data_IF_589871352789
#
_entry.id   IF_589871352789
#
_cell.length_a   1.000
_cell.length_b   1.000
_cell.length_c   1.000
_cell.angle_alpha   90.00
_cell.angle_beta   90.00
_cell.angle_gamma   90.00
#
_symmetry.space_group_name_H-M   'P 1'
#
loop_
_entity.id
_entity.type
_entity.pdbx_description
1 polymer ?
#
# COMPACT_ATOMS: atom_id res chain seq x y z
N UNK A 1 -22.16 20.54 15.74
CA UNK A 1 -21.13 20.51 16.12
C UNK A 1 -20.82 18.79 15.75
N UNK A 2 -21.43 17.89 16.38
CA UNK A 2 -21.33 16.45 15.76
C UNK A 2 -21.70 16.31 14.27
N UNK A 3 -21.81 16.59 13.51
CA UNK A 3 -22.76 16.72 12.31
C UNK A 3 -21.40 16.86 11.46
N UNK A 4 -20.61 17.85 11.77
CA UNK A 4 -19.51 18.33 11.33
C UNK A 4 -18.37 17.09 11.47
N UNK A 5 -17.91 16.50 12.45
CA UNK A 5 -17.35 15.54 13.04
C UNK A 5 -17.99 14.47 12.19
N UNK A 6 -19.07 13.98 11.83
CA UNK A 6 -20.07 12.66 11.39
C UNK A 6 -19.25 12.82 9.62
N UNK A 7 -19.68 13.97 9.22
CA UNK A 7 -19.37 14.38 8.02
C UNK A 7 -17.44 14.57 7.45
N UNK A 8 -16.67 14.78 8.01
CA UNK A 8 -15.59 14.46 7.73
C UNK A 8 -14.80 13.61 8.23
N UNK A 9 -15.21 12.58 9.33
CA UNK A 9 -14.72 11.29 9.24
C UNK A 9 -15.14 10.36 8.35
N UNK A 10 -16.57 10.40 8.15
CA UNK A 10 -17.33 9.97 7.28
C UNK A 10 -16.49 9.69 5.53
N UNK A 11 -15.91 11.45 5.14
CA UNK A 11 -14.99 11.41 3.90
C UNK A 11 -14.01 11.07 4.01
N UNK A 12 -13.19 11.42 5.15
CA UNK A 12 -11.52 10.58 5.13
C UNK A 12 -11.88 9.03 4.82
N UNK A 13 -12.72 8.20 5.30
CA UNK A 13 -12.55 6.90 5.23
C UNK A 13 -12.98 6.50 3.72
N UNK A 14 -14.31 7.06 3.45
CA UNK A 14 -14.69 7.19 1.99
C UNK A 14 -13.44 7.49 1.09
N UNK A 15 -13.49 8.53 1.12
CA UNK A 15 -11.78 8.93 0.23
C UNK A 15 -10.80 8.15 0.54
N UNK A 16 -10.36 7.03 1.63
CA UNK A 16 -9.47 6.37 1.72
C UNK A 16 -9.63 5.13 1.02
N UNK A 17 -10.76 4.61 1.52
CA UNK A 17 -11.02 3.37 0.21
C UNK A 17 -11.26 3.45 -0.86
N UNK A 18 -11.74 4.60 -1.69
CA UNK A 18 -11.49 4.72 -2.90
C UNK A 18 -10.62 4.82 -3.19
N UNK A 19 -9.53 5.86 -2.72
CA UNK A 19 -7.54 5.34 -3.07
C UNK A 19 -7.23 4.08 -2.75
N UNK A 20 -7.44 3.55 -1.80
CA UNK A 20 -6.86 2.14 -1.68
C UNK A 20 -7.36 1.18 -2.97
N UNK A 21 -8.82 1.08 -3.20
CA UNK A 21 -9.37 0.58 -4.35
C UNK A 21 -8.64 0.90 -5.86
N UNK A 22 -8.76 2.10 -6.25
CA UNK A 22 -7.68 2.86 -7.32
C UNK A 22 -6.60 2.76 -7.31
N UNK A 23 -5.59 2.22 -6.02
CA UNK A 23 -4.00 1.67 -5.80
C UNK A 23 -4.10 0.25 -7.05
N UNK A 24 -4.77 -0.33 -5.98
CA UNK A 24 -5.33 -1.83 -5.95
C UNK A 24 -5.86 -1.98 -8.01
N UNK A 25 -6.35 -0.98 -8.70
CA UNK A 25 -6.72 -0.88 -9.76
C UNK A 25 -6.01 -0.89 -10.85
N UNK A 26 -4.92 -0.12 -10.52
CA UNK A 26 -3.60 0.26 -10.92
C UNK A 26 -2.67 -0.44 -10.98
N UNK A 27 -2.23 -1.38 -10.14
CA UNK A 27 -1.59 -2.60 -10.02
C UNK A 27 -2.03 -4.23 -9.07
N UNK A 28 -2.90 -4.94 -9.91
CA UNK A 28 -3.64 -5.55 -9.32
C UNK A 28 -2.40 -6.91 -8.77
N UNK A 29 -1.69 -6.64 -9.69
CA UNK A 29 -0.57 -7.91 -8.96
C UNK A 29 0.14 -7.42 -7.97
N UNK A 30 0.21 -6.35 -7.33
CA UNK A 30 0.98 -5.83 -5.87
C UNK A 30 0.49 -6.50 -4.83
N UNK A 31 -0.87 -6.80 -4.63
CA UNK A 31 -1.01 -7.05 -3.54
C UNK A 31 -1.18 -8.71 -3.48
N UNK A 32 -0.98 -9.46 -4.95
CA UNK A 32 -0.68 -10.61 -4.44
C UNK A 32 0.78 -11.16 -4.09
N UNK A 33 1.62 -10.19 -4.94
CA UNK A 33 3.41 -10.55 -4.81
C UNK A 33 3.54 -10.06 -3.24
N UNK A 34 2.92 -9.02 -2.33
CA UNK A 34 3.24 -8.25 -1.06
C UNK A 34 2.43 -9.62 -0.34
N UNK A 35 1.47 -10.09 -0.35
CA UNK A 35 0.50 -11.34 0.31
C UNK A 35 1.81 -12.54 0.07
N UNK A 36 1.87 -12.46 -1.00
CA UNK A 36 3.09 -13.96 -1.17
C UNK A 36 4.34 -13.27 -0.14
N UNK A 37 4.99 -12.19 -0.32
CA UNK A 37 6.51 -11.81 0.21
C UNK A 37 6.13 -12.17 1.97
N UNK A 38 5.00 -12.18 2.42
CA UNK A 38 4.51 -11.72 3.99
C UNK A 38 4.52 -13.20 3.96
N UNK A 39 4.05 -14.20 3.34
CA UNK A 39 4.12 -15.88 3.76
C UNK A 39 3.31 -16.28 4.33
N UNK A 40 2.49 -15.26 5.46
CA UNK A 40 1.45 -15.61 6.81
C UNK A 40 0.18 -16.39 6.41
N UNK A 41 -0.28 -15.83 4.92
CA UNK A 41 -1.38 -16.88 4.55
C UNK A 41 -0.84 -18.14 3.63
N UNK A 42 -2.41 -19.22 3.78
CA UNK A 42 -2.06 -20.45 3.09
C UNK A 42 -2.31 -20.01 1.35
N UNK A 43 -2.00 -20.69 0.94
CA UNK A 43 -1.83 -20.28 -0.91
C UNK A 43 -3.61 -20.02 -1.31
N UNK A 44 -4.19 -20.31 -0.65
CA UNK A 44 -6.19 -20.18 -1.02
C UNK A 44 -6.11 -19.13 -0.23
N UNK A 45 -6.26 -19.02 0.72
CA UNK A 45 -6.37 -17.66 1.43
C UNK A 45 -5.75 -16.06 0.88
N UNK A 46 -4.73 -16.17 0.27
CA UNK A 46 -3.86 -15.09 -0.54
C UNK A 46 -4.48 -15.12 -1.42
N UNK A 47 -5.23 -15.87 -2.26
CA UNK A 47 -5.45 -15.65 -4.00
C UNK A 47 -7.11 -15.18 -3.69
N UNK A 48 -7.88 -15.72 -2.33
CA UNK A 48 -9.14 -14.97 -1.80
C UNK A 48 -9.07 -13.77 -1.44
N UNK A 49 -7.77 -12.95 -0.44
CA UNK A 49 -7.98 -11.77 -0.36
C UNK A 49 -6.88 -10.94 -1.27
N UNK A 50 -6.53 -11.58 -2.26
CA UNK A 50 -6.08 -10.09 -3.44
C UNK A 50 -7.55 -10.09 -4.34
N UNK A 51 -8.67 -11.15 -4.50
CA UNK A 51 -9.40 -10.64 -4.81
C UNK A 51 -10.63 -9.86 -3.94
N UNK A 52 -10.79 -10.08 -3.37
CA UNK A 52 -12.25 -9.49 -2.15
C UNK A 52 -11.75 -8.22 -1.74
N UNK A 53 -10.49 -8.40 -0.81
CA UNK A 53 -9.95 -6.88 -0.66
C UNK A 53 -10.23 -5.40 -1.66
N UNK A 54 -10.02 -5.77 -2.67
CA UNK A 54 -9.84 -4.73 -3.60
C UNK A 54 -11.42 -4.37 -4.02
N UNK A 55 -12.11 -5.83 -4.04
CA UNK A 55 -13.84 -5.25 -4.49
C UNK A 55 -14.56 -4.79 -2.94
N UNK A 56 -13.89 -5.42 -1.71
CA UNK A 56 -14.63 -5.14 -0.37
C UNK A 56 -14.21 -3.23 -0.31
N UNK A 57 -13.37 -2.63 -0.64
CA UNK A 57 -12.86 -1.45 -0.30
C UNK A 57 -13.72 -0.50 -1.72
N UNK A 58 -13.73 -0.77 -3.18
CA UNK A 58 -14.49 -0.21 -3.66
C UNK A 58 -15.83 -0.44 -3.63
N UNK A 59 -16.55 -1.24 -2.99
CA UNK A 59 -18.37 -1.53 -2.86
C UNK A 59 -18.09 -0.70 -2.02
N UNK A 60 -17.73 -0.58 -0.42
CA UNK A 60 -17.79 0.09 0.76
C UNK A 60 -17.43 1.72 0.25
N UNK A 61 -16.61 2.17 -0.29
CA UNK A 61 -16.11 3.42 -1.40
C UNK A 61 -17.32 4.12 -1.64
N UNK A 62 -17.83 3.17 -2.79
CA UNK A 62 -19.01 3.29 -3.74
C UNK A 62 -20.65 3.36 -3.02
N UNK A 63 -20.85 2.71 -2.01
CA UNK A 63 -21.79 2.50 -1.01
C UNK A 63 -21.91 3.53 -0.24
N UNK A 64 -20.41 3.74 0.50
CA UNK A 64 -20.24 5.11 1.29
C UNK A 64 -20.45 6.73 0.78
N UNK A 65 -20.51 6.56 -0.60
CA UNK A 65 -20.18 8.28 -1.14
C UNK A 65 -21.72 8.31 -1.91
N UNK A 66 -22.22 7.22 -1.73
CA UNK A 66 -24.36 7.48 -2.41
C UNK A 66 -24.64 7.49 -1.41
N UNK A 67 -24.57 6.86 -0.26
CA UNK A 67 -25.25 7.17 1.20
C UNK A 67 -24.58 8.61 1.53
N UNK A 68 -23.37 9.11 1.32
CA UNK A 68 -23.29 10.63 1.94
C UNK A 68 -24.17 11.48 0.86
N UNK A 69 -24.35 11.17 -0.42
CA UNK A 69 -25.07 11.99 -1.72
C UNK A 69 -26.46 11.66 -1.52
N UNK A 70 -26.92 10.87 -1.16
CA UNK A 70 -28.68 10.74 -0.42
C UNK A 70 -28.43 10.39 0.75
N UNK A 71 -27.54 11.46 2.01
CA UNK A 71 -28.05 11.70 3.11
C UNK A 71 -28.83 10.30 3.58
N UNK A 72 -28.23 8.93 3.50
CA UNK A 72 -28.69 7.95 4.01
C UNK A 72 -27.99 7.50 5.31
N UNK A 73 -28.61 7.83 6.52
CA UNK A 73 -27.71 7.83 7.67
C UNK A 73 -27.13 6.20 8.01
N UNK A 74 -28.26 5.75 8.03
CA UNK A 74 -27.97 4.18 8.56
C UNK A 74 -27.10 3.40 7.61
N UNK A 75 -26.91 3.62 6.49
CA UNK A 75 -26.19 3.30 5.02
C UNK A 75 -24.78 3.40 5.48
N UNK A 76 -24.99 5.09 5.56
CA UNK A 76 -23.49 5.71 5.92
C UNK A 76 -22.43 4.82 7.62
N UNK A 77 -23.72 4.72 8.19
CA UNK A 77 -22.97 4.30 9.46
C UNK A 77 -22.70 2.72 9.21
N UNK A 78 -23.42 1.59 8.52
CA UNK A 78 -22.98 0.50 8.15
C UNK A 78 -21.82 0.52 7.42
N UNK A 79 -21.24 1.79 6.53
CA UNK A 79 -20.29 1.48 5.31
C UNK A 79 -19.15 2.11 6.58
N UNK A 80 -19.21 2.51 7.60
CA UNK A 80 -18.57 2.91 8.67
C UNK A 80 -17.92 2.10 9.60
N UNK A 81 -18.70 1.52 9.72
CA UNK A 81 -18.53 -0.16 10.69
C UNK A 81 -18.01 -0.96 10.00
N UNK A 82 -18.26 -0.94 8.93
CA UNK A 82 -17.57 -2.03 7.60
C UNK A 82 -16.17 -1.69 7.44
N UNK A 83 -15.72 -0.73 7.75
CA UNK A 83 -14.90 0.11 7.37
C UNK A 83 -14.06 -0.08 8.30
N UNK A 84 -14.36 -0.17 9.30
CA UNK A 84 -13.25 0.30 10.89
C UNK A 84 -13.27 -1.27 11.09
N UNK A 85 -14.59 -2.57 10.87
CA UNK A 85 -13.79 -3.55 11.18
C UNK A 85 -12.54 -4.05 9.72
N UNK A 86 -13.08 -3.60 8.18
CA UNK A 86 -12.01 -3.53 7.33
C UNK A 86 -10.62 -3.36 7.72
N UNK A 87 -10.36 -1.91 8.40
CA UNK A 87 -8.63 -1.28 8.75
C UNK A 87 -8.56 -1.97 9.81
N UNK A 88 -9.55 -2.43 10.96
CA UNK A 88 -9.22 -3.34 12.05
C UNK A 88 -8.25 -4.51 11.99
N UNK A 89 -8.68 -5.21 10.90
CA UNK A 89 -8.35 -6.56 9.99
C UNK A 89 -6.61 -6.00 9.61
N UNK A 90 -6.88 -5.12 8.44
CA UNK A 90 -5.19 -4.73 7.63
C UNK A 90 -4.53 -4.02 9.41
N UNK A 91 -4.86 -3.52 10.16
CA UNK A 91 -4.41 -3.34 11.57
C UNK A 91 -3.66 -4.46 12.30
N UNK A 92 -4.15 -5.42 12.51
CA UNK A 92 -4.43 -7.19 13.19
C UNK A 92 -3.42 -7.70 12.15
N UNK A 93 -3.80 -7.91 10.60
CA UNK A 93 -2.77 -8.74 10.28
C UNK A 93 -1.24 -7.80 9.88
N UNK A 94 -0.81 -6.71 9.55
CA UNK A 94 0.32 -6.14 9.34
C UNK A 94 1.07 -6.19 10.93
N UNK A 95 0.43 -6.17 11.53
CA UNK A 95 0.91 -6.44 13.38
C UNK A 95 1.94 -7.79 13.55
N UNK A 96 1.00 -9.10 12.93
CA UNK A 96 1.29 -10.22 13.25
C UNK A 96 1.79 -10.36 12.35
N UNK A 97 2.28 -9.98 10.50
CA UNK A 97 3.39 -10.27 9.94
C UNK A 97 4.90 -9.17 10.52
N UNK A 98 4.66 -8.46 11.41
CA UNK A 98 5.49 -7.67 11.51
C UNK A 98 6.47 -8.40 12.99
N UNK A 99 5.20 -8.94 13.66
CA UNK A 99 5.42 -9.87 14.87
C UNK A 99 6.14 -10.84 14.64
N UNK A 100 5.79 -11.66 13.07
CA UNK A 100 6.57 -12.70 12.84
C UNK A 100 8.24 -12.64 12.05
N UNK A 101 8.49 -11.39 12.42
CA UNK A 101 10.03 -10.93 11.36
C UNK A 101 9.69 -10.66 10.01
N UNK A 102 8.84 -11.06 9.54
CA UNK A 102 8.38 -10.85 8.44
C UNK A 102 8.06 -9.32 7.66
N UNK A 103 8.87 -8.88 6.49
CA UNK A 103 8.83 -7.77 6.05
C UNK A 103 8.07 -8.36 4.34
N UNK A 104 8.29 -7.33 3.59
CA UNK A 104 7.37 -7.05 2.44
C UNK A 104 7.21 -5.49 2.16
N UNK A 105 6.93 -5.61 0.49
CA UNK A 105 6.24 -4.34 0.35
C UNK A 105 4.56 -3.89 0.99
N UNK A 106 4.40 -2.90 1.08
CA UNK A 106 2.67 -2.48 1.61
C UNK A 106 2.08 -2.39 0.47
N UNK A 107 1.26 -3.69 0.06
CA UNK A 107 1.13 -3.97 -0.93
C UNK A 107 -0.78 -2.52 -1.23
N UNK A 108 -0.70 -2.22 -0.28
CA UNK A 108 -1.59 -0.71 0.11
C UNK A 108 -1.27 0.51 -0.26
N UNK A 109 -0.07 0.68 -1.08
CA UNK A 109 0.30 2.16 -1.66
C UNK A 109 0.45 2.36 -3.18
N UNK A 110 0.35 1.33 -3.42
CA UNK A 110 0.64 1.93 -5.12
C UNK A 110 2.43 1.82 -5.49
N UNK A 111 3.21 2.06 -4.43
CA UNK A 111 4.45 2.57 -4.09
C UNK A 111 5.70 1.47 -2.78
N UNK A 112 6.57 0.94 -3.64
CA UNK A 112 7.23 -0.36 -2.66
C UNK A 112 7.87 -0.04 -1.18
N UNK A 113 7.05 0.47 -0.81
CA UNK A 113 7.25 1.23 0.78
C UNK A 113 7.29 0.14 1.57
N UNK A 114 8.33 -0.49 2.63
CA UNK A 114 7.94 -1.43 3.06
C UNK A 114 7.18 -1.70 4.50
N UNK A 115 6.75 -2.63 4.36
CA UNK A 115 5.63 -2.91 5.59
C UNK A 115 6.50 -2.61 6.98
N UNK A 116 5.86 -1.58 7.58
CA UNK A 116 6.34 -0.65 8.79
C UNK A 116 5.28 -0.46 9.99
N UNK A 117 5.95 -0.45 11.56
CA UNK A 117 5.52 -0.30 12.53
C UNK A 117 4.45 1.20 12.24
N UNK A 118 4.71 1.99 10.97
CA UNK A 118 3.85 3.15 11.32
C UNK A 118 2.36 2.48 10.08
N UNK A 119 2.75 1.98 8.73
CA UNK A 119 1.34 1.62 8.45
C UNK A 119 0.55 0.32 9.20
N UNK A 120 1.34 -0.36 10.59
CA UNK A 120 0.08 -0.38 11.57
C UNK A 120 -0.74 0.44 11.96
N UNK A 121 0.41 1.64 12.72
CA UNK A 121 -0.38 2.61 13.46
C UNK A 121 -1.24 3.39 12.38
N UNK A 122 -1.11 3.46 11.11
CA UNK A 122 -2.11 4.69 10.36
C UNK A 122 -3.56 3.51 10.21
N UNK A 123 -2.80 1.67 9.96
CA UNK A 123 -4.19 1.29 9.58
C UNK A 123 -5.50 1.05 10.59
N UNK A 124 -4.94 1.21 12.27
CA UNK A 124 -5.23 0.89 13.12
C UNK A 124 -6.17 2.40 13.70
N UNK A 125 -5.52 3.99 13.45
CA UNK A 125 -5.81 5.02 13.58
C UNK A 125 -7.29 5.42 12.35
N UNK A 126 -7.27 4.73 11.29
CA UNK A 126 -8.44 4.40 10.53
C UNK A 126 -9.65 3.84 10.91
N UNK A 127 -9.03 2.84 11.54
CA UNK A 127 -10.16 1.98 11.94
C UNK A 127 -11.01 2.29 12.96
N UNK A 128 -10.04 3.45 13.96
CA UNK A 128 -10.68 4.01 15.71
C UNK A 128 -11.55 5.16 14.72
N UNK A 129 -11.33 5.85 13.75
CA UNK A 129 -11.48 7.00 12.96
C UNK A 129 -13.09 6.79 12.76
N UNK A 130 -13.24 5.59 11.58
CA UNK A 130 -14.36 4.97 11.16
C UNK A 130 -15.35 4.56 12.37
N UNK A 131 -14.76 3.82 13.37
CA UNK A 131 -15.82 3.04 14.55
C UNK A 131 -16.37 4.34 15.20
N UNK A 132 -15.46 5.99 15.54
CA UNK A 132 -15.77 7.16 16.14
C UNK A 132 -16.91 7.81 15.60
N UNK A 133 -16.78 8.10 13.91
CA UNK A 133 -17.83 8.22 12.88
C UNK A 133 -18.86 7.57 12.87
N UNK A 134 -19.00 6.26 12.61
CA UNK A 134 -20.35 5.75 13.37
C UNK A 134 -21.19 5.37 14.43
N UNK A 135 -20.32 6.08 15.29
CA UNK A 135 -21.08 6.04 16.63
C UNK A 135 -21.53 7.61 16.52
N UNK A 136 -21.08 8.30 16.25
CA UNK A 136 -21.34 10.04 15.92
C UNK A 136 -22.44 10.23 15.21
N UNK A 137 -21.93 9.35 13.87
CA UNK A 137 -23.63 9.60 12.91
C UNK A 137 -24.69 9.48 13.69
N UNK A 138 -24.85 7.63 14.34
CA UNK A 138 -25.50 7.23 15.04
C UNK A 138 -26.64 8.81 15.91
N UNK A 139 -25.63 9.48 16.33
CA UNK A 139 -26.47 10.28 17.23
C UNK A 139 -27.29 11.42 16.56
N UNK A 140 -27.41 11.70 15.59
CA UNK A 140 -28.83 12.37 15.01
C UNK A 140 -28.16 12.84 13.83
N UNK A 141 -28.94 14.09 13.07
CA UNK A 141 -28.83 14.24 11.30
C UNK A 141 -27.58 14.76 11.17
N UNK A 142 -26.86 14.65 10.10
CA UNK A 142 -26.13 15.30 9.80
C UNK A 142 -26.35 16.49 9.01
N UNK A 143 -26.51 17.70 9.82
CA UNK A 143 -26.65 18.93 8.84
C UNK A 143 -25.07 20.00 9.03
N UNK A 144 -24.76 20.28 7.39
CA UNK A 144 -23.96 20.84 7.88
C UNK A 144 -24.16 22.33 6.68
N UNK A 145 -23.64 23.88 7.58
CA UNK A 145 -23.44 24.67 6.67
C UNK A 145 -22.65 24.67 5.93
N UNK A 146 -22.70 25.52 4.44
CA UNK A 146 -21.77 25.90 3.55
C UNK A 146 -20.53 26.23 4.12
N UNK A 147 -20.20 26.86 4.60
CA UNK A 147 -19.00 27.19 5.37
C UNK A 147 -18.00 25.76 5.76
N UNK A 148 -19.17 25.17 6.49
CA UNK A 148 -18.54 23.56 7.07
C UNK A 148 -18.67 22.86 6.15
N UNK A 149 -18.57 22.70 5.04
CA UNK A 149 -19.02 21.95 4.19
C UNK A 149 -17.34 22.08 3.41
N UNK A 150 -17.55 23.45 2.57
CA UNK A 150 -15.77 24.00 2.63
C UNK A 150 -14.75 23.59 3.10
N UNK A 151 -15.05 23.81 4.32
CA UNK A 151 -14.02 23.37 5.21
C UNK A 151 -13.78 21.66 5.32
N UNK A 152 -14.75 21.12 5.12
CA UNK A 152 -15.12 19.59 4.86
C UNK A 152 -14.06 18.92 3.59
N UNK A 153 -14.23 19.92 2.37
CA UNK A 153 -14.23 19.22 1.24
C UNK A 153 -12.39 19.91 1.03
N UNK A 154 -11.86 21.14 2.08
CA UNK A 154 -10.26 21.13 2.09
C UNK A 154 -9.54 19.83 3.16
N UNK A 155 -10.21 19.86 3.60
CA UNK A 155 -9.76 19.43 5.19
C UNK A 155 -9.70 17.52 4.84
N UNK A 156 -10.30 17.00 4.65
CA UNK A 156 -10.85 16.15 4.16
C UNK A 156 -9.52 15.30 3.29
N UNK A 157 -9.62 16.09 1.96
CA UNK A 157 -8.26 15.65 0.98
C UNK A 157 -7.03 15.82 2.19
N UNK A 158 -6.74 16.86 2.44
CA UNK A 158 -5.64 16.98 2.98
C UNK A 158 -5.18 16.51 4.00
N UNK A 159 -5.74 15.81 4.93
CA UNK A 159 -5.78 14.94 6.06
C UNK A 159 -5.63 13.59 5.51
N UNK A 160 -6.44 13.12 4.35
CA UNK A 160 -5.91 11.63 3.95
C UNK A 160 -4.65 11.97 3.19
N UNK A 161 -4.13 12.66 2.30
CA UNK A 161 -3.22 13.17 1.57
C UNK A 161 -1.76 13.26 2.87
N UNK A 162 -1.50 13.86 4.30
CA UNK A 162 -0.75 13.57 5.02
C UNK A 162 -1.03 12.04 5.37
N UNK A 163 -1.65 11.46 6.26
CA UNK A 163 -1.91 10.34 6.11
C UNK A 163 -1.48 9.63 5.20
N UNK A 164 -1.87 9.73 4.01
CA UNK A 164 -1.14 8.71 2.81
C UNK A 164 0.20 8.75 1.97
N UNK A 165 1.08 9.93 2.44
CA UNK A 165 2.11 10.74 2.04
C UNK A 165 3.39 10.92 2.98
N UNK A 166 2.79 10.57 4.55
CA UNK A 166 3.56 10.79 5.78
C UNK A 166 4.67 9.24 5.89
N UNK A 167 4.09 8.35 5.44
CA UNK A 167 5.03 6.99 5.27
C UNK A 167 6.09 7.27 4.73
N UNK A 168 5.96 7.83 3.04
CA UNK A 168 7.03 8.01 2.03
C UNK A 168 7.90 9.17 2.30
N UNK A 169 7.85 10.24 3.46
CA UNK A 169 8.18 11.17 4.12
C UNK A 169 8.95 10.71 4.91
N UNK A 170 8.66 10.25 5.80
CA UNK A 170 9.40 9.28 6.58
C UNK A 170 10.56 8.26 6.54
N UNK A 171 10.42 7.43 5.41
CA UNK A 171 11.43 6.67 4.54
C UNK A 171 12.18 7.35 3.67
N UNK A 172 13.26 7.69 4.85
CA UNK A 172 15.05 8.06 4.56
C UNK A 172 15.33 6.44 3.44
N UNK A 173 15.20 6.91 2.10
CA UNK A 173 16.32 6.02 1.41
C UNK A 173 17.48 5.53 2.44
N UNK A 174 17.55 4.73 2.49
CA UNK A 174 19.36 4.15 2.98
C UNK A 174 19.95 3.93 2.44
N UNK A 175 21.21 5.09 2.23
CA UNK A 175 21.67 4.81 0.84
C UNK A 175 22.77 3.59 0.95
N UNK A 176 22.52 2.94 1.30
CA UNK A 176 23.16 1.26 1.33
C UNK A 176 22.63 0.76 -0.02
N UNK A 177 22.12 1.02 -0.53
CA UNK A 177 21.41 0.41 -1.82
C UNK A 177 22.23 1.16 -3.60
N UNK A 178 22.84 2.22 -3.08
CA UNK A 178 23.57 2.55 -3.90
C UNK A 178 25.24 1.55 -3.62
N UNK A 179 24.81 1.09 -4.59
CA UNK A 179 26.56 0.54 -5.04
C UNK A 179 26.69 1.45 -5.93
N UNK A 180 27.64 1.92 -5.58
CA UNK A 180 29.06 3.22 -6.51
C UNK A 180 28.86 2.14 -7.61
N UNK A 181 28.79 2.88 -8.45
CA UNK A 181 28.85 1.84 -10.18
C UNK A 181 30.53 1.50 -9.95
N UNK A 182 30.86 0.15 -9.36
CA UNK A 182 31.84 -0.56 -9.73
C UNK A 182 32.49 -0.13 -10.77
N UNK A 183 33.88 0.99 -10.93
CA UNK A 183 34.37 1.43 -11.78
C UNK A 183 35.13 0.53 -12.30
N UNK A 184 34.62 -0.44 -13.74
CA UNK A 184 35.12 -1.51 -14.40
C UNK A 184 36.54 -0.80 -14.39
N UNK A 185 37.81 -1.39 -13.70
CA UNK A 185 39.48 -0.77 -14.61
C UNK A 185 38.86 -0.35 -15.51
N UNK A 186 39.02 0.76 -16.14
CA UNK A 186 39.67 0.78 -18.17
C UNK A 186 40.44 -0.20 -18.30
N UNK A 187 40.41 -1.14 -19.02
CA UNK A 187 41.14 -2.10 -19.59
C UNK A 187 40.94 -1.16 -20.80
N UNK A 188 42.71 -0.22 -20.60
CA UNK A 188 43.42 0.38 -21.97
C UNK A 188 43.46 -1.01 -22.77
N UNK A 189 42.61 -1.11 -23.86
CA UNK A 189 42.44 -1.29 -25.00
C UNK A 189 43.44 -0.85 -25.81
N UNK A 190 45.12 -0.90 -25.44
CA UNK A 190 45.84 -0.73 -26.47
C UNK A 190 45.69 -1.52 -27.80
N UNK A 191 45.79 -0.61 -28.39
CA UNK A 191 45.09 -1.12 -30.10
C UNK A 191 46.47 -2.21 -30.90
N UNK A 192 46.62 -2.80 -30.33
CA UNK A 192 47.76 -3.61 -31.14
C UNK A 192 46.85 -4.68 -32.05
N UNK A 193 47.31 -3.79 -33.27
CA UNK A 193 46.61 -4.32 -34.99
C UNK A 193 47.60 -5.92 -35.06
N UNK A 194 47.44 -6.75 -34.72
CA UNK A 194 47.55 -8.03 -35.36
C UNK A 194 47.18 -8.65 -36.29
N UNK A 195 48.13 -8.91 -37.29
CA UNK A 195 47.46 -9.48 -38.76
C UNK A 195 47.13 -10.67 -38.44
N UNK A 196 46.11 -11.46 -39.10
CA UNK A 196 45.83 -12.80 -38.79
C UNK A 196 46.54 -13.14 -40.41
N UNK A 197 47.45 -14.25 -39.86
CA UNK A 197 48.14 -15.02 -41.02
C UNK A 197 47.83 -16.29 -40.51
N UNK A 198 47.14 -17.04 -41.65
CA UNK A 198 46.74 -18.46 -42.01
C UNK A 198 48.02 -19.31 -41.23
N UNK A 199 47.97 -20.14 -40.63
CA UNK A 199 48.74 -21.71 -40.53
C UNK A 199 48.62 -22.29 -39.07
N UNK A 200 48.43 -23.26 -38.08
CA UNK A 200 48.90 -24.33 -37.47
C UNK A 200 47.92 -24.13 -36.40
N UNK A 201 47.11 -25.29 -36.66
CA UNK A 201 47.30 -26.63 -35.85
C UNK A 201 47.16 -26.07 -34.24
N UNK A 202 45.87 -26.14 -33.40
CA UNK A 202 45.76 -26.54 -31.91
C UNK A 202 45.96 -27.86 -31.66
N UNK A 203 47.47 -28.42 -31.54
CA UNK A 203 47.35 -29.72 -30.58
C UNK A 203 46.84 -29.88 -29.27
N UNK A 204 46.03 -30.80 -29.13
CA UNK A 204 45.11 -31.20 -27.61
C UNK A 204 46.13 -31.37 -27.20
N UNK A 205 46.65 -31.22 -25.60
CA UNK A 205 47.28 -32.13 -24.55
C UNK A 205 45.98 -32.65 -23.51
N UNK A 206 45.82 -33.45 -23.41
CA UNK A 206 44.50 -34.05 -22.44
C UNK A 206 46.12 -34.18 -21.27
N UNK A 207 45.77 -33.97 -20.19
CA UNK A 207 46.61 -34.76 -18.98
C UNK A 207 45.82 -35.73 -18.08
N UNK A 208 46.05 -36.81 -17.90
CA UNK A 208 45.79 -38.25 -17.38
C UNK A 208 45.65 -37.75 -15.53
N UNK A 209 44.83 -37.98 -14.47
CA UNK A 209 44.99 -37.71 -13.38
C UNK A 209 45.78 -39.47 -12.63
N UNK A 210 46.04 -38.49 -12.02
CA UNK A 210 47.09 -39.58 -11.18
C UNK A 210 45.82 -39.89 -9.72
N UNK A 211 46.77 -41.56 -9.31
CA UNK A 211 46.05 -42.11 -8.36
C UNK A 211 45.97 -41.43 -7.53
#
# INVERSE_FOLDING_TARGET
MTGFYGGLTASVIILTLLLGAGSHAAAPAALGDALWAHGVLSPRNRRLAAVTLPIAEGVLGAAGTAALLTGHQLALQCVLGLGAILFGLYAAYTRRVLALGRGGPCGCSGRDVPLSRWVTRRAAALAVLAATGAAVIGAGPVRLSTAELITLMLAAPACTALLWSLPAAMHEPTAASVHPPTKAPAHQQDRATVHRTAEGVPTRWTSPPAL
#
